data_IF_759948963706
#
_entry.id   IF_759948963706
#
_cell.length_a   1.000
_cell.length_b   1.000
_cell.length_c   1.000
_cell.angle_alpha   90.00
_cell.angle_beta   90.00
_cell.angle_gamma   90.00
#
_symmetry.space_group_name_H-M   'P 1'
#
loop_
_entity.id
_entity.type
_entity.pdbx_description
1 polymer ?
#
# COMPACT_ATOMS: atom_id res chain seq x y z
N UNK A 1 9.42 -18.59 -17.11
CA UNK A 1 7.88 -17.93 -17.30
C UNK A 1 8.12 -16.59 -16.79
N UNK A 2 7.89 -15.36 -17.87
CA UNK A 2 7.89 -14.27 -17.47
C UNK A 2 6.74 -13.68 -16.00
N UNK A 3 7.03 -13.33 -15.02
CA UNK A 3 6.49 -13.50 -13.89
C UNK A 3 6.46 -11.40 -13.50
N UNK A 4 6.08 -11.20 -14.48
CA UNK A 4 5.17 -9.78 -14.54
C UNK A 4 3.60 -9.51 -14.47
N UNK A 5 3.38 -9.80 -13.09
CA UNK A 5 1.85 -9.67 -12.75
C UNK A 5 1.29 -8.74 -13.08
N UNK A 6 2.17 -7.34 -12.38
CA UNK A 6 1.81 -6.02 -12.74
C UNK A 6 2.45 -5.24 -12.92
N UNK A 7 2.22 -3.98 -13.86
CA UNK A 7 2.77 -2.63 -13.49
C UNK A 7 1.84 -1.70 -13.31
N UNK A 8 2.68 -0.69 -12.72
CA UNK A 8 1.56 0.33 -11.70
C UNK A 8 2.03 1.23 -13.05
N UNK A 9 0.59 1.78 -13.90
CA UNK A 9 1.12 3.08 -14.92
C UNK A 9 0.47 4.59 -14.36
N UNK A 10 -0.05 4.47 -13.07
CA UNK A 10 -0.54 6.17 -13.01
C UNK A 10 -0.66 5.80 -11.19
N UNK A 11 -0.37 6.81 -10.18
CA UNK A 11 -1.11 7.12 -8.69
C UNK A 11 -2.44 8.23 -9.39
N UNK A 12 -3.39 7.58 -9.11
CA UNK A 12 -4.84 7.98 -9.22
C UNK A 12 -4.69 9.39 -7.85
N UNK A 13 -4.41 8.84 -6.29
CA UNK A 13 -4.17 10.01 -5.50
C UNK A 13 -3.71 9.00 -4.18
N UNK A 14 -3.19 10.24 -3.32
CA UNK A 14 -2.49 9.73 -2.37
C UNK A 14 -2.81 10.35 -0.69
N UNK A 15 -3.00 9.82 0.28
CA UNK A 15 -3.26 10.24 1.20
C UNK A 15 -1.93 9.74 2.41
N UNK A 16 -1.45 10.51 2.97
CA UNK A 16 -0.34 10.52 3.72
C UNK A 16 -0.89 10.41 5.47
N UNK A 17 -0.37 9.83 6.06
CA UNK A 17 -0.21 9.59 7.59
C UNK A 17 0.46 8.42 8.25
N UNK A 18 -0.42 8.39 9.79
CA UNK A 18 0.02 6.73 9.85
C UNK A 18 -0.57 5.71 9.27
N UNK A 19 0.10 4.70 9.21
CA UNK A 19 -0.35 3.15 8.58
C UNK A 19 -2.01 3.31 9.46
N UNK A 20 -1.75 2.84 10.87
CA UNK A 20 -3.27 2.79 11.25
C UNK A 20 -4.27 3.15 11.13
N UNK A 21 -4.19 4.93 11.28
CA UNK A 21 -4.61 5.91 10.58
C UNK A 21 -5.84 5.91 8.92
N UNK A 22 -4.78 4.97 8.36
CA UNK A 22 -4.67 4.61 7.13
C UNK A 22 -5.59 4.05 7.14
N UNK A 23 -5.64 2.74 8.36
CA UNK A 23 -6.79 1.37 7.85
C UNK A 23 -8.30 2.00 8.38
N UNK A 24 -7.93 3.27 9.16
CA UNK A 24 -9.70 3.90 9.99
C UNK A 24 -8.96 2.93 11.35
N UNK A 25 -8.10 2.53 12.43
CA UNK A 25 -7.89 2.33 13.48
C UNK A 25 -7.68 2.84 14.20
N UNK A 26 -7.87 2.75 15.45
CA UNK A 26 -7.65 3.78 16.74
C UNK A 26 -6.30 3.48 17.37
N UNK A 27 -5.84 4.62 17.62
CA UNK A 27 -4.25 4.44 18.16
C UNK A 27 -3.92 3.38 19.17
N UNK A 28 -4.55 3.16 19.88
CA UNK A 28 -4.87 2.22 21.31
C UNK A 28 -5.00 0.73 20.88
N UNK A 29 -5.72 0.13 19.71
CA UNK A 29 -5.75 -0.75 18.42
C UNK A 29 -4.46 -1.23 17.93
N UNK A 30 -3.93 -0.37 17.48
CA UNK A 30 -2.70 -0.38 16.94
C UNK A 30 -1.64 -0.97 18.14
N UNK A 31 -1.17 -0.48 19.24
CA UNK A 31 -0.61 -0.46 20.22
C UNK A 31 -0.42 -1.54 20.82
N UNK A 32 -1.79 -2.11 21.10
CA UNK A 32 -2.37 -3.39 21.27
C UNK A 32 -1.66 -4.73 20.39
N UNK A 33 -1.63 -4.62 19.62
CA UNK A 33 -1.29 -5.23 18.71
C UNK A 33 -0.55 -6.69 18.73
N UNK A 34 -0.54 -7.47 19.04
CA UNK A 34 0.18 -9.16 19.81
C UNK A 34 1.30 -8.77 19.22
N UNK A 35 1.48 -8.58 17.74
CA UNK A 35 2.71 -9.25 16.67
C UNK A 35 3.74 -7.41 17.07
N UNK A 36 4.84 -7.73 17.73
CA UNK A 36 5.23 -6.39 17.31
C UNK A 36 5.47 -5.93 15.84
N UNK A 37 6.08 -6.68 15.30
CA UNK A 37 6.24 -6.31 13.79
C UNK A 37 5.35 -5.72 12.61
N UNK A 38 3.55 -5.86 12.93
CA UNK A 38 2.88 -5.48 12.79
C UNK A 38 2.07 -4.46 13.46
N UNK A 39 2.54 -3.81 14.74
CA UNK A 39 2.46 -2.90 15.89
C UNK A 39 3.73 -1.84 14.99
N UNK A 40 4.95 -1.90 15.14
CA UNK A 40 5.66 -1.18 14.49
C UNK A 40 5.12 -0.68 12.78
N UNK A 41 4.83 -1.73 12.08
CA UNK A 41 4.17 -1.08 11.04
C UNK A 41 2.82 -0.14 10.85
N UNK A 42 2.10 -0.27 11.42
CA UNK A 42 0.78 0.25 12.04
C UNK A 42 1.39 1.78 12.67
N UNK A 43 2.00 1.42 13.26
CA UNK A 43 2.95 3.02 13.74
C UNK A 43 3.32 3.70 13.18
N UNK A 44 4.07 3.02 11.64
CA UNK A 44 5.00 3.64 11.20
C UNK A 44 4.25 5.00 9.98
N UNK A 45 5.05 6.03 9.38
CA UNK A 45 4.63 6.63 8.44
C UNK A 45 4.04 6.39 7.27
N UNK A 46 3.39 6.14 6.18
CA UNK A 46 2.86 5.57 5.74
C UNK A 46 1.88 6.32 4.07
N UNK A 47 1.55 5.59 2.99
CA UNK A 47 0.49 6.11 2.46
C UNK A 47 -0.39 5.43 1.87
N UNK A 48 -1.88 5.59 1.58
CA UNK A 48 -2.47 5.18 1.37
C UNK A 48 -3.10 6.08 -0.68
N UNK A 49 -2.50 4.83 -1.06
CA UNK A 49 -2.69 5.00 -2.30
C UNK A 49 -3.51 4.48 -2.98
N UNK A 50 -4.55 5.37 -4.02
CA UNK A 50 -5.22 4.60 -5.44
C UNK A 50 -4.34 5.00 -6.50
N UNK A 51 -3.88 3.77 -7.23
CA UNK A 51 -3.15 2.98 -7.96
C UNK A 51 -4.06 2.64 -9.45
N UNK A 52 -3.62 2.87 -10.98
CA UNK A 52 -4.18 2.45 -11.73
C UNK A 52 -2.85 1.63 -12.31
N UNK A 53 -2.67 -0.04 -12.91
CA UNK A 53 -1.66 -0.23 -12.90
C UNK A 53 -2.68 -1.50 -13.79
N UNK A 54 -1.85 -2.03 -15.25
CA UNK A 54 -1.86 -3.11 -15.79
C UNK A 54 -1.43 -4.35 -15.77
N UNK A 55 -2.31 -5.44 -15.86
CA UNK A 55 -2.27 -6.63 -15.88
C UNK A 55 -2.16 -7.59 -17.27
N UNK A 56 -2.20 -8.89 -16.80
CA UNK A 56 -2.71 -9.83 -18.00
C UNK A 56 -3.79 -9.32 -18.80
N UNK A 57 -4.86 -9.21 -17.43
CA UNK A 57 -5.85 -8.62 -17.89
C UNK A 57 -6.72 -7.11 -18.42
N UNK A 58 -5.36 -6.57 -18.55
CA UNK A 58 -5.89 -4.98 -18.49
C UNK A 58 -5.81 -4.26 -17.88
N UNK A 59 -6.12 -2.72 -17.96
CA UNK A 59 -5.89 -1.67 -16.68
C UNK A 59 -7.19 -2.03 -15.68
N UNK A 60 -6.44 -1.92 -14.46
CA UNK A 60 -7.60 -2.06 -13.45
C UNK A 60 -6.90 -1.04 -12.30
N UNK A 61 -7.59 -0.36 -10.97
CA UNK A 61 -7.63 0.70 -10.15
C UNK A 61 -7.27 -0.65 -8.68
N UNK A 62 -6.97 -0.19 -7.95
CA UNK A 62 -6.86 -0.88 -6.43
C UNK A 62 -6.30 0.24 -5.41
N UNK A 63 -6.37 0.44 -4.47
CA UNK A 63 -6.52 0.74 -3.10
C UNK A 63 -5.17 0.22 -2.68
N UNK A 64 -4.67 0.44 -2.23
CA UNK A 64 -3.25 0.18 -0.88
C UNK A 64 -2.87 1.05 0.05
N UNK A 65 -2.80 0.21 1.34
CA UNK A 65 -1.91 0.82 2.11
C UNK A 65 -0.50 0.32 2.98
N UNK A 66 0.33 1.54 2.32
CA UNK A 66 1.57 0.38 2.45
C UNK A 66 2.54 1.26 3.54
N UNK A 67 3.70 1.45 4.10
CA UNK A 67 4.76 2.29 4.34
C UNK A 67 5.11 3.18 3.24
N UNK A 68 5.68 4.70 3.94
CA UNK A 68 6.42 5.14 2.81
C UNK A 68 7.48 4.64 1.91
N UNK A 69 8.32 3.32 2.77
CA UNK A 69 9.44 2.66 2.02
C UNK A 69 9.03 1.67 0.81
N UNK A 70 7.56 1.19 1.04
CA UNK A 70 6.85 0.53 -0.24
C UNK A 70 5.95 1.06 -0.83
N UNK A 71 5.79 2.40 -0.92
CA UNK A 71 4.85 3.11 -1.91
C UNK A 71 4.98 3.00 -3.19
N UNK A 72 4.20 2.47 -3.85
CA UNK A 72 4.46 2.62 -5.58
C UNK A 72 4.53 3.60 -6.21
N UNK A 73 5.51 3.98 -7.53
CA UNK A 73 5.53 4.73 -8.29
C UNK A 73 5.09 4.44 -9.78
N UNK A 74 5.05 5.14 -10.66
CA UNK A 74 4.76 4.83 -12.10
C UNK A 74 5.79 4.06 -12.60
N UNK A 75 5.30 3.16 -13.18
CA UNK A 75 6.91 2.59 -13.45
C UNK A 75 7.17 0.65 -12.88
N UNK A 76 6.55 0.87 -11.41
CA UNK A 76 6.66 0.11 -10.63
C UNK A 76 6.37 -1.67 -10.77
N UNK A 77 7.34 -2.07 -11.18
CA UNK A 77 6.67 -3.80 -11.44
C UNK A 77 6.98 -4.73 -10.65
N UNK A 78 5.56 -5.57 -10.06
CA UNK A 78 5.23 -6.43 -9.22
C UNK A 78 4.49 -7.65 -9.16
N UNK A 79 4.97 -8.61 -8.31
CA UNK A 79 4.00 -9.51 -8.51
C UNK A 79 2.88 -10.10 -7.40
N UNK A 80 1.39 -10.61 -7.96
CA UNK A 80 0.68 -11.10 -7.21
C UNK A 80 1.11 -12.12 -6.50
#
# INVERSE_FOLDING_TARGET
MNVIDFHVTKILSEKYGKVYELYGMTLEKAQSHPKSLWREYLLSDGVLQEYEFWDYGGTRTEKRVSTLADAYYPGYVGQH
#
